data_IF_215271521916
#
_entry.id   IF_215271521916
#
_cell.length_a   1.000
_cell.length_b   1.000
_cell.length_c   1.000
_cell.angle_alpha   90.00
_cell.angle_beta   90.00
_cell.angle_gamma   90.00
#
_symmetry.space_group_name_H-M   'P 1'
#
loop_
_entity.id
_entity.type
_entity.pdbx_description
1 polymer ?
#
# COMPACT_ATOMS: atom_id res chain seq x y z
N UNK A 1 -5.57 3.89 -5.17
CA UNK A 1 -3.87 4.48 -5.08
C UNK A 1 -4.39 5.35 -4.20
N UNK A 2 -3.22 5.99 -3.25
CA UNK A 2 -2.98 7.39 -2.14
C UNK A 2 -1.66 7.71 -3.48
N UNK A 3 -1.94 9.30 -3.37
CA UNK A 3 -1.28 9.81 -3.99
C UNK A 3 -0.54 11.33 -3.25
N UNK A 4 0.35 11.85 -2.63
CA UNK A 4 0.76 13.33 -2.35
C UNK A 4 0.60 14.16 -2.76
N UNK A 5 0.70 14.02 -4.70
CA UNK A 5 0.67 15.50 -5.41
C UNK A 5 1.69 15.79 -6.06
N UNK A 6 2.61 14.75 -6.13
CA UNK A 6 3.96 14.77 -6.57
C UNK A 6 4.55 13.34 -7.84
N UNK A 7 5.26 14.11 -8.77
CA UNK A 7 5.87 13.49 -10.03
C UNK A 7 6.38 11.91 -9.69
N UNK A 8 6.15 11.62 -8.77
CA UNK A 8 6.72 10.04 -8.25
C UNK A 8 5.25 9.16 -8.92
N UNK A 9 4.08 9.53 -8.61
CA UNK A 9 3.21 8.64 -9.50
C UNK A 9 3.40 8.00 -10.96
N UNK A 10 4.42 8.74 -11.76
CA UNK A 10 4.49 8.86 -12.72
C UNK A 10 5.21 7.65 -13.05
N UNK A 11 6.39 7.57 -12.35
CA UNK A 11 7.56 6.27 -11.79
C UNK A 11 6.38 5.31 -12.03
N UNK A 12 5.45 5.03 -10.90
CA UNK A 12 4.50 4.36 -9.53
C UNK A 12 3.74 3.55 -11.23
N UNK A 13 2.94 4.28 -12.21
CA UNK A 13 2.37 3.59 -13.08
C UNK A 13 2.92 3.30 -14.35
N UNK A 14 4.21 3.95 -14.96
CA UNK A 14 5.12 3.36 -15.60
C UNK A 14 5.51 1.92 -15.15
N UNK A 15 6.16 1.71 -13.74
CA UNK A 15 6.49 0.01 -13.05
C UNK A 15 5.27 -0.76 -13.06
N UNK A 16 3.99 -0.01 -12.69
CA UNK A 16 2.96 -1.21 -12.86
C UNK A 16 2.89 -1.76 -14.22
N UNK A 17 2.59 -0.80 -15.02
CA UNK A 17 2.37 -1.11 -16.20
C UNK A 17 2.80 -2.34 -17.33
N UNK A 18 4.70 -2.03 -16.92
CA UNK A 18 6.02 -2.42 -17.62
C UNK A 18 5.65 -3.98 -16.72
N UNK A 19 5.75 -3.70 -15.43
CA UNK A 19 5.99 -5.44 -14.46
C UNK A 19 4.81 -5.77 -13.92
N UNK A 20 3.39 -5.18 -14.06
CA UNK A 20 2.47 -6.25 -13.69
C UNK A 20 1.31 -6.51 -14.60
N UNK A 21 1.14 -7.81 -15.27
CA UNK A 21 -0.34 -8.21 -15.58
C UNK A 21 -1.07 -8.54 -15.08
N UNK A 22 -2.42 -8.67 -15.81
CA UNK A 22 -3.75 -9.46 -15.42
C UNK A 22 -4.18 -9.33 -16.37
N UNK A 23 -5.16 -10.58 -16.91
CA UNK A 23 -6.17 -10.77 -18.40
C UNK A 23 -7.06 -9.67 -17.83
N UNK A 24 -7.76 -9.47 -16.79
CA UNK A 24 -8.85 -8.68 -16.26
C UNK A 24 -8.23 -7.18 -16.65
N UNK A 25 -9.25 -6.08 -17.21
CA UNK A 25 -8.98 -5.25 -17.21
C UNK A 25 -8.92 -3.86 -15.88
N UNK A 26 -8.10 -3.10 -15.84
CA UNK A 26 -7.66 -2.30 -14.81
C UNK A 26 -8.26 -1.58 -14.52
N UNK A 27 -9.35 -0.71 -13.09
CA UNK A 27 -9.80 0.27 -13.08
C UNK A 27 -8.88 0.93 -12.27
N UNK A 28 -8.40 2.50 -12.29
CA UNK A 28 -7.18 2.76 -11.30
C UNK A 28 -8.58 4.21 -10.38
N UNK A 29 -8.49 4.33 -9.15
CA UNK A 29 -9.10 4.62 -8.56
C UNK A 29 -8.16 5.55 -7.66
N UNK A 30 -7.86 7.02 -7.84
CA UNK A 30 -6.95 7.48 -7.18
C UNK A 30 -6.99 8.43 -6.39
N UNK A 31 -6.49 8.08 -5.07
CA UNK A 31 -6.80 9.74 -4.04
C UNK A 31 -5.89 10.73 -3.90
N UNK A 32 -5.79 12.73 -4.17
CA UNK A 32 -4.83 13.08 -3.89
C UNK A 32 -4.68 13.92 -3.59
N UNK A 33 -4.37 14.04 -2.56
CA UNK A 33 -3.89 15.06 -1.35
C UNK A 33 -3.03 15.88 -1.91
N UNK A 34 -3.41 17.42 -2.35
CA UNK A 34 -2.95 18.09 -2.48
C UNK A 34 -1.97 18.96 -1.72
N UNK A 35 -0.67 18.24 -1.66
CA UNK A 35 0.14 18.88 -0.64
C UNK A 35 1.34 19.91 -1.36
N UNK A 36 0.95 19.93 -2.48
CA UNK A 36 1.74 21.32 -3.66
C UNK A 36 1.34 20.88 -5.06
N UNK A 37 0.19 22.60 -4.70
CA UNK A 37 -0.93 22.78 -6.23
C UNK A 37 -0.30 22.89 -6.86
N UNK A 38 0.68 22.94 -7.49
CA UNK A 38 1.90 23.46 -8.30
C UNK A 38 1.85 22.44 -9.41
N UNK A 39 1.72 21.11 -8.64
CA UNK A 39 1.82 19.93 -9.77
C UNK A 39 0.41 19.51 -9.99
N UNK A 40 -0.87 20.11 -9.65
CA UNK A 40 -2.07 19.27 -9.80
C UNK A 40 -1.96 19.44 -11.48
N UNK A 41 -1.99 20.46 -12.44
CA UNK A 41 -2.11 20.43 -13.53
C UNK A 41 -1.81 19.26 -14.30
N UNK A 42 -0.12 19.05 -14.19
CA UNK A 42 0.50 18.24 -14.54
C UNK A 42 0.70 16.67 -14.46
N UNK A 43 0.03 16.82 -13.42
CA UNK A 43 -0.28 15.52 -12.51
C UNK A 43 -2.01 15.42 -13.76
N UNK A 44 -3.01 16.24 -13.45
CA UNK A 44 -4.46 15.58 -14.60
C UNK A 44 -4.36 15.39 -15.79
N UNK A 45 -2.92 15.91 -16.28
CA UNK A 45 -2.52 15.54 -17.72
C UNK A 45 -2.27 14.61 -17.79
N UNK A 46 -1.35 14.06 -16.96
CA UNK A 46 -0.29 12.65 -16.74
C UNK A 46 -1.29 11.76 -16.76
N UNK A 47 -2.39 11.49 -15.68
CA UNK A 47 -3.63 10.65 -15.47
C UNK A 47 -4.54 10.49 -16.71
N UNK A 48 -4.72 11.61 -17.57
CA UNK A 48 -5.71 11.58 -18.45
C UNK A 48 -4.30 10.79 -19.68
N UNK A 49 -3.80 11.68 -19.92
CA UNK A 49 -2.62 10.70 -20.77
C UNK A 49 -2.08 9.22 -20.65
N UNK A 50 -2.29 8.50 -19.24
CA UNK A 50 -2.19 7.23 -18.87
C UNK A 50 -2.99 6.56 -19.22
N UNK A 51 -4.89 7.01 -19.15
CA UNK A 51 -6.18 6.22 -19.16
C UNK A 51 -6.00 6.05 -20.66
N UNK A 52 -5.89 7.33 -21.52
CA UNK A 52 -5.76 6.98 -22.95
C UNK A 52 -4.53 5.98 -23.62
N UNK A 53 -3.22 5.53 -23.21
CA UNK A 53 -2.16 5.28 -23.62
C UNK A 53 -2.60 3.88 -23.60
N UNK A 54 -3.16 3.74 -22.27
CA UNK A 54 -3.09 2.04 -21.62
C UNK A 54 -4.74 1.94 -22.13
N UNK A 55 -5.34 1.85 -21.92
CA UNK A 55 -6.88 2.13 -22.40
C UNK A 55 -7.69 1.66 -20.61
N UNK A 56 -7.42 2.19 -19.68
CA UNK A 56 -7.76 1.97 -18.84
C UNK A 56 -8.76 3.08 -17.71
N UNK A 57 -9.39 2.61 -17.18
CA UNK A 57 -10.41 3.85 -16.61
C UNK A 57 -9.04 4.35 -15.10
N UNK A 58 -9.42 5.73 -14.87
CA UNK A 58 -8.34 6.16 -14.24
C UNK A 58 -9.44 7.66 -13.50
N UNK A 59 -10.52 7.01 -12.38
CA UNK A 59 -11.18 7.79 -11.58
C UNK A 59 -10.06 8.18 -10.51
N UNK A 60 -10.22 9.73 -10.31
CA UNK A 60 -9.45 10.42 -9.28
C UNK A 60 -10.53 11.25 -8.60
N UNK A 61 -9.65 11.54 -7.12
CA UNK A 61 -10.55 12.63 -6.25
C UNK A 61 -9.71 13.47 -5.67
N UNK A 62 -9.50 14.75 -5.76
CA UNK A 62 -8.86 15.95 -5.70
C UNK A 62 -9.22 16.31 -4.15
N UNK A 63 -8.32 16.05 -3.51
CA UNK A 63 -8.39 16.60 -2.15
C UNK A 63 -7.01 17.80 -1.19
N UNK A 64 -7.93 19.23 -1.93
CA UNK A 64 -7.54 19.87 -1.97
C UNK A 64 -7.25 20.55 -0.57
N UNK A 65 -7.55 20.65 0.67
CA UNK A 65 -7.53 20.94 1.79
C UNK A 65 -7.23 19.51 2.77
N UNK A 66 -6.03 19.03 2.52
CA UNK A 66 -5.34 17.85 3.53
C UNK A 66 -5.41 18.40 4.83
N UNK A 67 -5.88 17.68 5.52
CA UNK A 67 -6.27 17.92 7.20
C UNK A 67 -4.94 17.96 8.18
N UNK A 68 -5.12 18.92 8.89
CA UNK A 68 -4.20 19.63 10.35
C UNK A 68 -3.04 18.32 10.66
N UNK A 69 -3.14 17.10 10.38
CA UNK A 69 -1.99 16.14 11.12
C UNK A 69 -2.24 14.84 9.60
N UNK A 70 -1.18 14.14 9.44
CA UNK A 70 -0.98 13.51 8.10
C UNK A 70 -1.87 11.88 8.78
N UNK A 71 -2.56 11.74 9.58
CA UNK A 71 -3.12 10.44 10.10
C UNK A 71 -4.26 10.41 9.55
N UNK A 72 -5.00 11.75 9.91
CA UNK A 72 -6.11 12.30 9.28
C UNK A 72 -6.50 12.08 8.11
N UNK A 73 -5.26 12.71 7.25
CA UNK A 73 -5.41 12.98 5.51
C UNK A 73 -5.38 11.52 5.07
N UNK A 74 -4.18 10.70 5.60
CA UNK A 74 -3.80 9.21 5.56
C UNK A 74 -5.22 8.16 5.12
N UNK A 75 -5.91 8.36 6.61
CA UNK A 75 -7.21 7.45 6.90
C UNK A 75 -8.40 7.96 6.50
N UNK A 76 -8.60 9.30 5.90
CA UNK A 76 -9.52 9.41 5.25
C UNK A 76 -9.61 9.07 3.64
N UNK A 77 -8.24 9.59 3.35
CA UNK A 77 -8.19 9.40 1.83
C UNK A 77 -8.20 7.58 1.63
N UNK A 78 -7.53 6.38 2.40
CA UNK A 78 -7.83 4.82 2.47
C UNK A 78 -9.17 4.79 3.05
N UNK A 79 -9.41 5.26 3.53
CA UNK A 79 -11.09 4.84 4.13
C UNK A 79 -12.08 5.36 2.77
N UNK A 80 -11.89 6.31 2.11
CA UNK A 80 -12.64 7.03 1.04
C UNK A 80 -12.01 5.61 -0.40
N UNK A 81 -10.86 5.74 -0.57
CA UNK A 81 -10.71 4.41 -1.94
C UNK A 81 -11.22 3.28 -0.99
N UNK A 82 -11.10 2.83 0.14
CA UNK A 82 -12.32 1.34 0.29
C UNK A 82 -13.52 1.21 0.00
N UNK A 83 -14.14 2.90 0.29
CA UNK A 83 -15.88 2.68 0.19
C UNK A 83 -15.91 2.53 -1.60
N UNK A 84 -14.81 2.95 -2.29
CA UNK A 84 -15.06 3.12 -3.93
C UNK A 84 -14.80 1.46 -4.16
N UNK A 85 -14.31 0.51 -4.11
CA UNK A 85 -14.06 -0.60 -4.35
C UNK A 85 -15.42 -1.46 -4.56
N UNK A 86 -15.51 -1.80 -5.91
CA UNK A 86 -16.59 -2.55 -5.90
C UNK A 86 -16.51 -3.88 -6.79
N UNK A 87 -15.15 -4.01 -7.35
CA UNK A 87 -14.68 -5.51 -7.72
C UNK A 87 -14.56 -6.92 -6.91
N UNK A 88 -14.66 -7.78 -6.88
CA UNK A 88 -14.67 -8.92 -5.21
C UNK A 88 -12.82 -9.36 -4.83
N UNK A 89 -11.71 -8.16 -5.76
CA UNK A 89 -10.70 -8.58 -5.55
C UNK A 89 -10.08 -6.46 -5.87
N UNK A 90 -8.90 -5.85 -5.24
CA UNK A 90 -8.47 -4.73 -4.88
C UNK A 90 -7.11 -5.14 -5.47
N UNK A 91 -5.96 -4.23 -5.79
CA UNK A 91 -5.15 -3.94 -5.85
C UNK A 91 -4.69 -2.33 -5.00
N UNK A 92 -4.25 -2.42 -3.87
CA UNK A 92 -3.36 -1.70 -3.40
C UNK A 92 -2.52 -1.09 -3.57
N UNK A 93 -1.96 0.54 -3.68
CA UNK A 93 -0.34 0.77 -4.47
C UNK A 93 -0.54 2.37 -3.79
N UNK A 94 0.46 2.77 -3.20
CA UNK A 94 0.84 3.95 -3.22
C UNK A 94 1.76 4.38 -4.19
N UNK A 95 1.91 6.15 -4.58
CA UNK A 95 2.20 6.96 -5.37
C UNK A 95 4.02 6.57 -5.57
N UNK A 96 4.59 6.12 -4.53
CA UNK A 96 6.00 5.83 -4.01
C UNK A 96 6.65 4.41 -4.13
N UNK A 97 5.80 3.87 -5.03
CA UNK A 97 6.22 2.41 -5.14
C UNK A 97 6.38 2.03 -6.93
N UNK A 98 7.92 1.08 -6.86
CA UNK A 98 8.08 0.51 -8.01
C UNK A 98 8.03 -0.63 -8.10
N UNK A 99 7.65 -1.18 -9.22
CA UNK A 99 8.36 -2.84 -9.46
C UNK A 99 9.28 -3.22 -10.10
N UNK A 100 9.96 -4.68 -9.25
CA UNK A 100 11.22 -4.31 -9.90
C UNK A 100 11.29 -5.97 -10.53
N UNK A 101 10.42 -6.78 -10.33
CA UNK A 101 10.22 -7.83 -11.45
C UNK A 101 8.52 -8.05 -11.80
N UNK A 102 9.13 -8.72 -13.07
CA UNK A 102 7.51 -9.16 -13.30
C UNK A 102 6.51 -10.45 -12.48
N UNK A 103 4.97 -9.67 -12.72
CA UNK A 103 4.02 -9.94 -11.39
C UNK A 103 3.00 -10.61 -12.59
N UNK A 104 2.83 -11.41 -12.40
CA UNK A 104 1.27 -12.35 -12.78
C UNK A 104 0.20 -12.24 -12.00
N UNK A 105 -0.67 -11.50 -12.12
CA UNK A 105 -1.82 -11.66 -11.12
C UNK A 105 -2.47 -12.63 -11.59
N UNK A 106 -3.03 -13.00 -12.42
CA UNK A 106 -4.19 -14.38 -12.76
C UNK A 106 -3.95 -15.20 -12.02
N UNK A 107 -2.74 -16.04 -12.09
CA UNK A 107 -2.83 -17.05 -10.95
C UNK A 107 -3.39 -16.88 -9.36
N UNK A 108 -2.71 -15.37 -8.84
CA UNK A 108 -2.80 -14.86 -7.48
C UNK A 108 -4.46 -14.87 -7.32
N UNK A 109 -5.03 -14.34 -8.45
CA UNK A 109 -6.59 -13.87 -8.17
C UNK A 109 -7.01 -15.20 -8.62
N UNK A 110 -6.87 -16.51 -9.09
CA UNK A 110 -7.30 -17.88 -9.48
C UNK A 110 -7.01 -18.33 -8.32
N UNK A 111 -5.80 -18.22 -7.36
CA UNK A 111 -5.61 -18.88 -6.10
C UNK A 111 -6.47 -18.47 -4.78
N UNK A 112 -6.67 -17.08 -5.00
CA UNK A 112 -7.56 -16.07 -4.01
C UNK A 112 -8.95 -17.06 -4.24
N UNK A 113 -9.59 -16.99 -5.50
CA UNK A 113 -10.70 -17.72 -5.36
C UNK A 113 -10.95 -18.91 -5.53
N UNK A 114 -9.94 -20.02 -5.04
CA UNK A 114 -10.21 -21.25 -4.79
C UNK A 114 -10.00 -21.37 -3.58
N UNK A 115 -9.26 -20.47 -2.75
CA UNK A 115 -8.97 -20.77 -1.43
C UNK A 115 -9.73 -19.33 -0.47
N UNK A 116 -10.80 -19.32 -0.01
CA UNK A 116 -11.45 -18.02 0.60
C UNK A 116 -10.32 -17.59 1.75
N UNK A 117 -9.76 -18.63 2.38
CA UNK A 117 -8.67 -17.92 3.67
C UNK A 117 -7.39 -17.39 3.24
N UNK A 118 -7.23 -16.84 1.89
CA UNK A 118 -6.64 -16.38 1.64
C UNK A 118 -6.41 -14.96 1.26
N UNK A 119 -6.96 -13.77 2.00
CA UNK A 119 -6.99 -12.50 2.49
C UNK A 119 -6.55 -11.57 1.55
N UNK A 120 -4.92 -11.70 1.36
CA UNK A 120 -4.28 -10.77 1.22
C UNK A 120 -2.86 -11.61 0.71
N UNK A 121 -2.48 -10.96 -1.07
CA UNK A 121 -1.10 -11.07 -0.62
C UNK A 121 -0.17 -10.09 -0.86
N UNK A 122 0.98 -10.17 -0.43
CA UNK A 122 1.96 -9.10 -0.19
C UNK A 122 3.43 -9.31 -1.27
N UNK A 123 3.60 -8.09 -1.72
CA UNK A 123 5.05 -8.13 -2.47
C UNK A 123 6.12 -7.00 -1.53
N UNK A 124 7.55 -7.78 -1.68
CA UNK A 124 7.98 -8.20 -0.87
C UNK A 124 9.13 -6.52 -0.84
N UNK A 125 9.33 -5.56 -0.01
CA UNK A 125 10.21 -4.49 0.10
C UNK A 125 11.31 -4.55 -0.18
N UNK A 126 12.02 -5.90 0.35
CA UNK A 126 13.43 -6.49 1.13
C UNK A 126 13.15 -7.37 0.87
N UNK A 127 13.99 -8.45 0.96
CA UNK A 127 14.47 -10.12 1.18
C UNK A 127 13.61 -10.36 2.73
N UNK A 128 12.80 -11.50 1.90
CA UNK A 128 11.49 -12.18 2.77
C UNK A 128 12.41 -12.73 3.88
N UNK A 129 12.33 -12.19 4.86
CA UNK A 129 12.89 -12.75 6.00
C UNK A 129 12.50 -13.56 6.60
N UNK A 130 12.98 -14.81 7.48
CA UNK A 130 12.41 -15.83 8.03
C UNK A 130 11.85 -15.30 8.94
N UNK A 131 11.51 -14.10 10.02
CA UNK A 131 11.17 -13.89 10.84
C UNK A 131 10.66 -12.37 10.54
N UNK A 132 8.67 -11.94 11.16
CA UNK A 132 8.38 -10.58 10.92
C UNK A 132 8.39 -10.27 12.14
N UNK A 133 8.09 -8.52 11.94
CA UNK A 133 7.93 -7.98 13.08
C UNK A 133 6.51 -7.57 13.52
N UNK A 134 6.46 -7.91 14.74
CA UNK A 134 4.65 -7.37 15.37
C UNK A 134 4.83 -6.02 15.49
N UNK A 135 4.63 -4.66 14.61
CA UNK A 135 5.01 -3.36 14.47
C UNK A 135 3.72 -2.63 15.24
N UNK A 136 2.63 -3.98 15.08
CA UNK A 136 1.65 -3.12 15.56
C UNK A 136 1.15 -3.63 17.29
N UNK A 137 2.25 -3.99 17.96
CA UNK A 137 2.54 -4.52 19.48
C UNK A 137 3.83 -3.14 19.80
N UNK A 138 4.49 -2.82 19.09
CA UNK A 138 5.74 -2.57 19.25
C UNK A 138 6.68 -1.83 18.31
N UNK A 139 6.95 -0.06 18.71
CA UNK A 139 7.60 0.47 17.80
C UNK A 139 9.28 0.01 17.57
N UNK A 140 9.64 -0.38 18.69
CA UNK A 140 10.90 -1.42 18.53
C UNK A 140 10.82 -3.09 18.17
N UNK A 141 12.08 -2.72 17.26
CA UNK A 141 12.41 -4.55 17.09
C UNK A 141 13.26 -4.92 17.78
N UNK A 142 12.60 -5.91 18.54
CA UNK A 142 13.37 -7.09 19.50
C UNK A 142 12.88 -8.09 19.45
N UNK A 143 13.56 -9.04 19.73
CA UNK A 143 13.03 -11.09 19.69
C UNK A 143 12.07 -11.46 20.07
N UNK A 144 11.24 -10.84 21.13
CA UNK A 144 10.13 -11.19 21.42
C UNK A 144 8.97 -10.51 20.65
N UNK A 145 9.27 -9.41 19.83
CA UNK A 145 8.04 -9.31 18.73
C UNK A 145 8.29 -9.44 17.26
N UNK A 146 9.10 -10.87 17.12
CA UNK A 146 9.61 -11.45 15.99
C UNK A 146 8.60 -13.16 15.96
N UNK A 147 7.80 -13.17 15.23
CA UNK A 147 7.29 -14.69 14.71
C UNK A 147 8.16 -14.98 13.19
N UNK A 148 8.07 -15.89 13.51
CA UNK A 148 9.03 -17.00 12.21
C UNK A 148 7.75 -16.95 11.07
N UNK A 149 7.88 -16.88 10.30
CA UNK A 149 7.45 -16.76 9.00
C UNK A 149 6.76 -18.35 8.72
N UNK A 150 6.48 -19.00 7.47
CA UNK A 150 6.13 -20.02 7.33
C UNK A 150 6.24 -20.22 5.49
N UNK A 151 6.86 -20.52 4.60
CA UNK A 151 7.21 -21.03 3.49
C UNK A 151 5.91 -22.06 2.89
N UNK A 152 5.12 -21.83 1.82
CA UNK A 152 4.20 -22.84 1.91
C UNK A 152 4.16 -22.52 0.30
N UNK A 153 3.27 -23.94 -0.23
CA UNK A 153 2.86 -23.77 -1.72
C UNK A 153 1.41 -24.40 -1.80
N UNK A 154 0.99 -23.43 -2.78
CA UNK A 154 -0.44 -23.70 -2.89
C UNK A 154 -0.94 -23.71 -4.61
N UNK A 155 -1.36 -24.88 -5.28
CA UNK A 155 -0.84 -24.60 -6.89
C UNK A 155 0.12 -24.87 -7.37
N UNK A 156 0.97 -24.82 -7.14
CA UNK A 156 2.05 -24.80 -7.45
C UNK A 156 3.21 -22.93 -7.07
N UNK A 157 2.06 -22.21 -6.69
CA UNK A 157 2.37 -21.01 -6.21
C UNK A 157 3.35 -20.55 -5.09
N UNK A 158 4.27 -20.69 -4.93
CA UNK A 158 5.07 -20.38 -3.58
C UNK A 158 4.62 -18.98 -2.40
N UNK A 159 4.26 -19.26 -1.48
CA UNK A 159 3.65 -17.72 -1.11
C UNK A 159 4.55 -18.13 0.07
N UNK A 160 4.87 -17.16 1.44
CA UNK A 160 5.24 -16.78 2.64
C UNK A 160 3.83 -17.12 3.45
N UNK A 161 3.35 -17.20 4.21
CA UNK A 161 2.00 -17.17 5.57
C UNK A 161 3.27 -16.15 6.84
N UNK A 162 2.50 -14.74 6.43
CA UNK A 162 3.14 -13.87 7.45
C UNK A 162 2.05 -13.87 8.92
N UNK A 163 2.67 -13.33 10.01
CA UNK A 163 1.63 -12.88 10.75
C UNK A 163 0.79 -11.69 10.94
N UNK A 164 1.35 -11.07 9.83
CA UNK A 164 1.04 -9.42 10.12
C UNK A 164 0.41 -8.81 8.85
N UNK A 165 -0.06 -7.65 8.68
CA UNK A 165 -0.93 -7.04 7.13
C UNK A 165 -0.10 -5.85 7.23
N UNK A 166 0.17 -5.30 6.14
CA UNK A 166 0.93 -4.21 6.10
C UNK A 166 0.19 -3.15 4.18
N UNK A 167 0.11 -2.31 4.53
CA UNK A 167 -0.30 -1.20 3.22
C UNK A 167 0.67 -1.69 1.90
N UNK A 168 1.91 -2.15 2.15
CA UNK A 168 3.18 -2.35 0.87
C UNK A 168 1.71 -2.83 -0.46
N UNK A 169 2.04 -2.69 -1.50
CA UNK A 169 1.33 -3.00 -3.11
C UNK A 169 1.18 -4.74 -2.46
N UNK A 170 -0.02 -4.74 -2.54
CA UNK A 170 -0.91 -5.78 -2.60
C UNK A 170 -2.25 -5.91 -2.99
N UNK A 171 -2.67 -7.78 -3.26
CA UNK A 171 -4.05 -8.33 -3.77
C UNK A 171 -4.88 -8.05 -2.34
N UNK A 172 -5.72 -7.57 -2.81
CA UNK A 172 -6.53 -7.99 -1.29
C UNK A 172 -7.83 -8.33 -1.51
N UNK A 173 -8.87 -9.03 -0.72
CA UNK A 173 -10.18 -9.56 -1.06
C UNK A 173 -10.61 -8.17 -0.56
N UNK A 174 -12.22 -7.36 -1.42
CA UNK A 174 -12.92 -6.84 -1.12
C UNK A 174 -13.63 -6.80 0.27
N UNK A 175 -14.30 -8.34 0.15
CA UNK A 175 -15.29 -8.58 1.16
C UNK A 175 -14.44 -8.32 2.71
N UNK A 176 -13.38 -8.34 2.92
CA UNK A 176 -12.38 -7.99 4.22
C UNK A 176 -12.38 -6.88 4.15
N UNK A 177 -11.49 -5.79 3.40
CA UNK A 177 -11.44 -4.78 3.47
C UNK A 177 -12.51 -3.63 3.55
N UNK A 178 -13.74 -4.40 3.61
CA UNK A 178 -14.85 -3.51 3.79
C UNK A 178 -15.23 -3.34 5.07
N UNK A 179 -14.60 -3.99 5.93
CA UNK A 179 -14.66 -4.62 7.55
C UNK A 179 -13.87 -3.40 8.28
N UNK A 180 -12.93 -2.17 7.70
CA UNK A 180 -12.00 -1.16 7.91
C UNK A 180 -12.29 -0.12 7.09
N UNK A 181 -13.58 0.27 6.68
CA UNK A 181 -14.12 1.80 6.56
C UNK A 181 -13.87 2.52 7.75
N UNK A 182 -14.08 2.00 8.81
CA UNK A 182 -14.70 2.78 9.90
C UNK A 182 -13.20 3.17 10.68
N UNK A 183 -12.31 3.77 10.04
CA UNK A 183 -10.90 3.99 10.36
C UNK A 183 -10.38 5.20 11.18
N UNK A 184 -10.12 5.27 12.44
CA UNK A 184 -9.78 6.32 13.58
C UNK A 184 -9.05 7.23 12.72
N UNK A 185 -9.29 8.65 12.54
CA UNK A 185 -9.10 9.69 12.12
C UNK A 185 -7.85 9.86 12.98
N UNK A 186 -7.51 9.53 14.36
CA UNK A 186 -5.96 10.20 14.44
C UNK A 186 -4.69 9.29 14.83
N UNK A 187 -5.52 8.24 14.56
CA UNK A 187 -4.32 6.76 14.83
C UNK A 187 -3.52 6.27 13.32
N UNK A 188 -2.39 6.12 13.45
CA UNK A 188 -2.14 5.04 12.03
C UNK A 188 -3.12 4.04 11.62
N UNK A 189 -3.62 4.15 10.50
CA UNK A 189 -4.41 3.29 10.18
C UNK A 189 -4.18 2.14 9.65
N UNK A 190 -2.69 2.35 9.24
CA UNK A 190 -2.04 0.46 9.24
C UNK A 190 -1.24 0.06 10.51
N UNK A 191 -1.77 0.42 11.79
CA UNK A 191 -1.65 0.06 12.70
C UNK A 191 -2.70 -0.70 13.29
N UNK A 192 -3.77 0.30 12.85
CA UNK A 192 -5.27 0.03 13.37
C UNK A 192 -5.54 -1.31 12.76
N UNK A 193 -5.31 -1.75 11.26
CA UNK A 193 -5.93 -2.53 10.35
C UNK A 193 -4.98 -4.12 10.75
N UNK A 194 -3.85 -3.57 10.89
CA UNK A 194 -3.05 -4.63 11.21
C UNK A 194 -3.67 -5.38 12.74
N UNK A 195 -3.68 -4.20 13.83
CA UNK A 195 -4.59 -4.59 15.09
C UNK A 195 -5.99 -5.34 14.68
N UNK A 196 -6.63 -4.31 13.96
CA UNK A 196 -8.53 -5.38 13.55
C UNK A 196 -8.27 -6.89 13.09
N UNK A 197 -7.10 -6.74 12.15
CA UNK A 197 -7.13 -8.16 11.66
C UNK A 197 -6.75 -9.28 12.28
N UNK A 198 -6.08 -9.01 13.21
CA UNK A 198 -5.38 -10.14 13.94
C UNK A 198 -6.58 -10.21 15.08
N UNK A 199 -7.61 -9.65 15.38
CA UNK A 199 -8.73 -10.43 15.94
C UNK A 199 -9.57 -10.73 15.05
N UNK A 200 -10.36 -10.07 13.99
CA UNK A 200 -10.79 -10.53 12.89
C UNK A 200 -10.75 -11.71 12.59
N UNK A 201 -9.47 -11.71 11.75
CA UNK A 201 -9.19 -13.49 11.28
C UNK A 201 -9.20 -14.65 11.76
N UNK A 202 -10.29 -15.05 12.10
CA UNK A 202 -10.55 -16.55 12.87
C UNK A 202 -10.11 -17.45 11.70
N UNK A 203 -10.22 -17.22 10.06
CA UNK A 203 -9.19 -17.77 9.29
C UNK A 203 -8.56 -17.35 8.35
N UNK A 204 -8.51 -16.52 8.24
CA UNK A 204 -7.96 -15.43 7.11
C UNK A 204 -6.54 -14.87 7.51
N UNK A 205 -5.29 -15.57 5.93
CA UNK A 205 -4.26 -15.66 6.26
C UNK A 205 -3.49 -14.56 5.44
N UNK A 206 -2.32 -13.96 5.63
CA UNK A 206 -1.99 -12.92 4.84
C UNK A 206 -0.57 -13.82 4.29
N UNK A 207 -0.48 -13.57 2.99
CA UNK A 207 1.05 -13.99 2.25
C UNK A 207 1.59 -12.85 1.49
N UNK A 208 3.11 -13.43 1.15
CA UNK A 208 4.03 -12.81 0.97
C UNK A 208 4.12 -13.44 -0.54
N UNK A 209 4.14 -13.10 -1.85
CA UNK A 209 4.38 -13.74 -3.28
C UNK A 209 6.22 -13.64 -3.21
N UNK A 210 6.08 -15.19 -2.91
CA UNK A 210 7.33 -15.55 -3.37
C UNK A 210 8.17 -16.88 -2.49
N UNK A 211 9.29 -16.68 -2.33
CA UNK A 211 10.28 -17.68 -1.13
C UNK A 211 10.64 -16.77 0.14
N UNK A 212 10.97 -17.59 1.33
CA UNK A 212 12.34 -16.89 2.26
C UNK A 212 13.31 -16.87 1.97
N UNK A 213 13.91 -15.32 1.69
CA UNK A 213 15.56 -15.49 0.95
C UNK A 213 14.89 -14.56 -0.31
N UNK A 214 13.96 -14.35 -1.28
CA UNK A 214 13.56 -14.15 -1.91
C UNK A 214 14.02 -12.35 -2.43
N UNK A 215 14.58 -12.07 -2.58
CA UNK A 215 15.28 -10.36 -2.68
C UNK A 215 13.29 -9.42 -3.23
N UNK A 216 13.67 -8.68 -2.87
CA UNK A 216 12.65 -7.39 -3.17
C UNK A 216 12.07 -7.51 -4.43
N UNK A 217 10.58 -7.47 -4.52
CA UNK A 217 9.62 -7.13 -5.65
C UNK A 217 9.27 -6.19 -5.90
N UNK A 218 8.88 -5.15 -4.94
CA UNK A 218 9.14 -3.99 -5.12
C UNK A 218 10.42 -3.06 -4.40
N UNK A 219 10.04 -1.73 -4.60
CA UNK A 219 10.90 -0.69 -3.75
C UNK A 219 10.22 0.97 -3.73
N UNK A 220 10.58 1.45 -2.44
CA UNK A 220 10.09 2.62 -2.17
C UNK A 220 10.87 3.21 -2.62
N UNK A 221 10.06 4.38 -3.40
CA UNK A 221 11.32 5.49 -3.98
C UNK A 221 10.42 6.80 -3.47
N UNK A 222 10.01 7.08 -2.27
CA UNK A 222 9.12 8.65 -2.32
C UNK A 222 10.37 8.91 -0.91
N UNK A 223 10.73 8.05 0.27
CA UNK A 223 11.38 8.13 1.09
C UNK A 223 12.95 8.47 1.08
N UNK A 224 13.16 9.61 0.26
CA UNK A 224 14.66 10.29 0.39
C UNK A 224 15.26 10.30 2.03
N UNK A 225 15.85 9.52 2.25
CA UNK A 225 16.43 8.94 4.06
C UNK A 225 16.95 10.34 4.05
N UNK A 226 17.95 11.14 3.82
CA UNK A 226 18.67 12.23 3.68
C UNK A 226 17.04 13.21 4.10
N UNK A 227 16.29 13.62 3.41
CA UNK A 227 15.27 14.73 4.07
C UNK A 227 14.25 14.08 4.92
N UNK A 228 14.18 13.03 5.00
CA UNK A 228 13.57 12.29 6.27
C UNK A 228 14.34 12.88 7.38
N UNK A 229 15.46 12.46 7.55
CA UNK A 229 16.73 12.58 8.72
C UNK A 229 16.78 14.40 8.79
N UNK A 230 16.73 15.10 7.45
CA UNK A 230 16.63 16.68 8.10
C UNK A 230 15.15 17.22 8.36
N UNK A 231 13.97 16.03 7.93
CA UNK A 231 12.54 17.06 8.84
C UNK A 231 13.00 15.92 9.79
N UNK A 232 13.23 15.46 10.21
CA UNK A 232 12.90 14.66 11.66
C UNK A 232 13.94 15.50 12.60
N UNK A 233 14.85 16.30 12.42
CA UNK A 233 15.96 17.18 13.06
C UNK A 233 15.25 18.24 12.79
N UNK A 234 14.59 18.87 11.64
CA UNK A 234 13.98 19.74 11.80
C UNK A 234 12.78 19.93 12.94
N UNK A 235 12.54 18.99 12.75
CA UNK A 235 10.83 18.61 13.65
C UNK A 235 11.58 18.86 15.21
N UNK A 236 12.56 18.51 15.74
CA UNK A 236 13.12 18.20 17.14
C UNK A 236 13.16 19.48 17.54
N UNK A 237 14.33 20.21 16.25
CA UNK A 237 14.48 21.73 16.76
C UNK A 237 13.41 22.51 16.59
N UNK A 238 12.38 22.63 16.35
CA UNK A 238 10.86 22.90 16.97
C UNK A 238 10.28 22.68 17.86
N UNK A 239 11.21 21.70 18.94
CA UNK A 239 10.30 21.16 19.95
C UNK A 239 9.32 20.82 19.85
N UNK A 240 9.33 19.48 18.44
CA UNK A 240 7.91 18.53 18.10
C UNK A 240 7.05 19.24 17.41
N UNK A 241 7.29 20.78 16.88
CA UNK A 241 6.24 21.52 16.03
C UNK A 241 6.58 21.29 14.69
N UNK A 242 5.77 20.50 13.90
CA UNK A 242 5.99 20.36 12.25
C UNK A 242 6.34 21.87 11.69
N UNK A 243 7.08 21.84 10.75
CA UNK A 243 6.75 23.65 10.31
C UNK A 243 5.66 23.74 9.58
N UNK A 244 5.07 24.81 10.16
CA UNK A 244 3.55 25.25 9.46
C UNK A 244 4.43 25.52 7.84
N UNK A 245 3.19 24.78 6.90
CA UNK A 245 3.35 24.76 5.67
C UNK A 245 3.04 26.23 5.28
N UNK A 246 4.27 27.31 5.15
CA UNK A 246 4.23 28.28 4.63
C UNK A 246 3.48 27.98 3.46
N UNK A 247 2.02 28.78 3.06
CA UNK A 247 1.46 27.76 2.35
C UNK A 247 2.12 29.44 0.77
#
# INVERSE_FOLDING_TARGET
>A
MTSTCRKTIERTFHSFFKYVSCDEKFRFIVHIDVLNPRYLPDLMDFLKKTSESYGVDIIHKVNSNPSANYYEAHSRAVGYLFSCIESLHYFHLEDDWIFLKKIDLNPLIVLMKKYPYIDHIRFSKKNIPERSWLYHISDVVSEEFLIPNKEVIIDDITLVELPLWSFNPHLGRTSVVKHFTDLPIRENPEKYICHKYSHFAENGKIYMYGRIGDGASVRDIGRNRLRQKIRKLKYILKGGKYAEYIF
#
